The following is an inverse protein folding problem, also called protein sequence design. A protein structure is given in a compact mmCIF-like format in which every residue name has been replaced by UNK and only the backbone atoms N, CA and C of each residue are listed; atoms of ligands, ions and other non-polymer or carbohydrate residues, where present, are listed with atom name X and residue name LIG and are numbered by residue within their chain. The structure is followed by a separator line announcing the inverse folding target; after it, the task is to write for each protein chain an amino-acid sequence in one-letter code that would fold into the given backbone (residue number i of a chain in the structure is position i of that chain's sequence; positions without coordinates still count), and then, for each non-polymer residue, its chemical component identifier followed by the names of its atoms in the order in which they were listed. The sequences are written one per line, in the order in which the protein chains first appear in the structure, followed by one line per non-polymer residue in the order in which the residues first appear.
data_IF_359608561218
#
_entry.id   IF_359608561218
#
_cell.length_a   1.000
_cell.length_b   1.000
_cell.length_c   1.000
_cell.angle_alpha   90.00
_cell.angle_beta   90.00
_cell.angle_gamma   90.00
#
_symmetry.space_group_name_H-M   'P 1'
#
loop_
_entity.id
_entity.type
_entity.pdbx_description
1 polymer ?
#
# COMPACT_ATOMS: atom_id res chain seq x y z
N UNK A 1 18.93 15.17 -33.68
CA UNK A 1 17.73 14.33 -33.69
C UNK A 1 17.60 13.32 -32.91
N UNK A 2 16.17 13.21 -32.45
CA UNK A 2 15.74 12.49 -31.46
C UNK A 2 15.74 11.08 -32.08
N UNK A 3 16.45 10.34 -31.69
CA UNK A 3 16.75 8.66 -32.25
C UNK A 3 16.12 7.73 -30.95
N UNK A 4 16.33 6.68 -31.58
CA UNK A 4 15.52 5.52 -30.30
C UNK A 4 16.73 4.92 -29.98
N UNK A 5 18.22 4.85 -30.74
CA UNK A 5 19.97 4.82 -30.08
C UNK A 5 20.00 6.06 -28.65
N UNK A 6 19.42 7.17 -29.40
CA UNK A 6 19.76 8.06 -28.54
C UNK A 6 18.97 7.58 -27.04
N UNK A 7 18.14 6.98 -26.96
CA UNK A 7 16.71 6.57 -25.84
C UNK A 7 17.28 5.54 -25.04
N UNK A 8 18.45 4.82 -25.87
CA UNK A 8 18.75 3.34 -25.25
C UNK A 8 20.06 3.90 -24.81
N UNK A 9 20.75 4.94 -25.07
CA UNK A 9 21.67 5.74 -24.81
C UNK A 9 21.50 6.06 -22.89
N UNK A 10 20.45 6.91 -23.38
CA UNK A 10 20.07 7.64 -21.70
C UNK A 10 19.00 6.82 -21.13
N UNK A 11 18.52 5.31 -21.23
CA UNK A 11 18.22 4.77 -20.62
C UNK A 11 19.12 3.99 -20.20
N UNK A 12 20.51 3.34 -20.53
CA UNK A 12 21.59 2.69 -19.94
C UNK A 12 22.52 3.51 -18.85
N UNK A 13 22.47 4.95 -19.08
CA UNK A 13 23.03 6.04 -18.37
C UNK A 13 21.98 5.76 -17.30
N UNK A 14 20.64 6.25 -16.92
CA UNK A 14 19.99 6.19 -15.89
C UNK A 14 20.03 4.51 -15.02
N UNK A 15 20.22 3.37 -15.68
CA UNK A 15 20.40 2.28 -14.89
C UNK A 15 21.84 2.31 -14.30
N UNK A 16 22.36 2.55 -15.28
CA UNK A 16 23.91 2.16 -14.47
C UNK A 16 23.70 3.26 -12.71
N UNK A 17 23.49 4.60 -13.42
CA UNK A 17 23.65 5.55 -11.69
C UNK A 17 22.40 4.80 -11.05
N UNK A 18 21.33 4.41 -11.11
CA UNK A 18 20.65 4.11 -10.39
C UNK A 18 20.93 2.71 -10.05
N UNK A 19 21.41 1.30 -10.54
CA UNK A 19 22.04 0.14 -9.73
C UNK A 19 21.06 -0.35 -10.11
N UNK A 20 20.24 -0.57 -11.56
CA UNK A 20 19.59 -1.17 -11.89
C UNK A 20 17.66 -0.70 -12.01
N UNK A 21 17.85 -0.17 -10.88
CA UNK A 21 16.75 0.11 -10.20
C UNK A 21 15.72 1.92 -11.23
N UNK A 22 15.15 1.38 -12.12
CA UNK A 22 14.19 2.24 -13.13
C UNK A 22 13.11 2.74 -13.03
N UNK A 23 12.51 3.27 -12.07
CA UNK A 23 11.01 3.36 -11.87
C UNK A 23 10.98 4.56 -13.05
N UNK A 24 9.89 4.26 -14.09
CA UNK A 24 9.55 5.05 -15.07
C UNK A 24 8.37 6.58 -14.75
N UNK A 25 8.14 6.16 -13.53
CA UNK A 25 7.38 7.68 -12.49
C UNK A 25 8.61 8.79 -12.45
N UNK A 26 9.63 8.10 -11.63
CA UNK A 26 11.26 8.42 -11.29
C UNK A 26 11.86 9.54 -12.09
N UNK A 27 11.51 8.99 -13.33
CA UNK A 27 12.42 9.28 -14.69
C UNK A 27 11.46 10.25 -15.90
N UNK A 28 10.69 11.30 -15.51
CA UNK A 28 9.98 11.99 -16.52
C UNK A 28 10.60 11.86 -17.69
N UNK A 29 11.90 12.32 -17.88
CA UNK A 29 12.94 12.70 -19.25
C UNK A 29 12.82 11.48 -20.39
N UNK A 30 13.11 10.53 -19.55
CA UNK A 30 12.76 9.17 -20.49
C UNK A 30 11.33 8.44 -21.04
N UNK A 31 10.55 9.19 -20.15
CA UNK A 31 8.81 8.88 -20.42
C UNK A 31 8.78 10.34 -21.67
N UNK A 32 9.13 11.15 -21.39
CA UNK A 32 8.80 12.36 -22.13
C UNK A 32 9.83 12.25 -23.72
N UNK A 33 10.68 11.32 -23.57
CA UNK A 33 11.47 11.61 -25.01
C UNK A 33 10.91 10.45 -25.63
N UNK A 34 10.50 9.28 -24.76
CA UNK A 34 9.91 8.20 -25.29
C UNK A 34 8.95 8.84 -26.51
N UNK A 35 7.76 9.21 -25.93
CA UNK A 35 7.12 10.24 -26.07
C UNK A 35 6.95 10.62 -27.75
N UNK A 36 8.52 11.59 -27.93
CA UNK A 36 8.51 11.92 -28.51
C UNK A 36 8.82 11.66 -30.05
N UNK A 37 9.09 10.11 -29.40
CA UNK A 37 9.62 9.55 -30.87
C UNK A 37 8.78 8.13 -31.00
N UNK A 38 7.47 8.51 -30.74
CA UNK A 38 6.03 7.66 -30.91
C UNK A 38 6.25 6.15 -30.19
N UNK A 39 7.15 5.80 -29.40
CA UNK A 39 7.23 4.76 -28.24
C UNK A 39 6.07 4.65 -27.24
N UNK A 40 5.38 3.74 -27.16
CA UNK A 40 4.51 4.00 -26.68
C UNK A 40 4.71 3.08 -25.08
N UNK A 41 4.25 2.84 -23.82
CA UNK A 41 4.37 2.60 -22.31
C UNK A 41 5.20 0.91 -22.88
N UNK A 42 4.25 0.39 -23.37
CA UNK A 42 4.50 -0.92 -23.93
C UNK A 42 5.89 -1.48 -24.32
N UNK A 43 6.23 -0.97 -25.38
CA UNK A 43 7.59 -0.70 -26.29
C UNK A 43 8.71 0.33 -25.25
N UNK A 44 8.70 0.79 -24.64
CA UNK A 44 9.57 1.65 -23.88
C UNK A 44 9.70 0.55 -22.40
N UNK A 45 9.57 -0.67 -21.51
CA UNK A 45 9.28 -0.96 -20.85
C UNK A 45 10.11 -2.76 -21.78
N UNK A 46 9.98 -2.77 -22.96
CA UNK A 46 10.77 -3.48 -23.39
C UNK A 46 11.91 -3.89 -24.11
N UNK A 47 12.02 -2.17 -24.01
CA UNK A 47 13.43 -1.18 -25.06
C UNK A 47 14.34 -1.23 -23.16
N UNK A 48 13.77 -1.32 -21.94
CA UNK A 48 14.29 -1.00 -20.95
C UNK A 48 14.72 -2.35 -20.97
N UNK A 49 14.05 -3.53 -20.85
CA UNK A 49 14.17 -4.02 -20.61
C UNK A 49 15.71 -5.09 -21.67
N UNK A 50 15.71 -4.65 -22.68
CA UNK A 50 16.71 -5.05 -23.96
C UNK A 50 17.74 -4.27 -23.10
N UNK A 51 18.10 -2.98 -23.18
CA UNK A 51 19.45 -2.39 -22.47
C UNK A 51 19.76 -2.70 -21.15
N UNK A 52 18.90 -3.02 -20.23
CA UNK A 52 19.03 -3.46 -19.00
C UNK A 52 19.98 -5.09 -18.85
N UNK A 53 19.79 -6.27 -20.25
CA UNK A 53 20.27 -7.11 -20.44
C UNK A 53 21.39 -7.10 -21.03
N UNK A 54 21.58 -5.63 -21.96
CA UNK A 54 22.83 -5.63 -22.64
C UNK A 54 23.43 -5.17 -21.47
N UNK A 55 23.51 -4.80 -20.21
CA UNK A 55 24.76 -4.56 -19.21
C UNK A 55 25.38 -5.23 -18.57
N UNK A 56 26.22 -5.49 -18.58
CA UNK A 56 27.27 -6.80 -17.72
C UNK A 56 27.58 -6.51 -16.17
N UNK A 57 26.12 -6.66 -15.23
CA UNK A 57 26.52 -6.27 -14.14
C UNK A 57 27.18 -6.98 -12.93
N UNK A 58 27.85 -8.15 -13.53
CA UNK A 58 28.91 -8.87 -13.16
C UNK A 58 30.38 -8.26 -12.79
N UNK A 59 30.60 -7.59 -13.97
CA UNK A 59 31.83 -6.82 -14.31
C UNK A 59 31.48 -5.45 -13.62
N UNK A 60 30.50 -4.85 -13.48
CA UNK A 60 30.61 -3.65 -12.75
C UNK A 60 30.86 -3.87 -11.17
N UNK A 61 29.86 -4.98 -10.43
CA UNK A 61 30.16 -5.11 -9.04
C UNK A 61 31.79 -5.76 -8.82
N UNK A 62 32.04 -6.20 -9.74
CA UNK A 62 33.61 -6.53 -9.35
C UNK A 62 34.81 -5.22 -9.51
N UNK A 63 34.28 -4.59 -10.38
CA UNK A 63 35.09 -3.03 -10.28
C UNK A 63 34.79 -2.41 -8.97
N UNK A 64 33.70 -2.14 -8.36
CA UNK A 64 33.47 -1.33 -7.75
C UNK A 64 33.93 -2.05 -6.00
N UNK A 65 34.43 -3.37 -6.00
CA UNK A 65 34.84 -4.01 -4.98
C UNK A 65 36.55 -3.72 -4.70
N UNK A 66 37.14 -3.32 -6.20
CA UNK A 66 38.65 -2.60 -6.20
C UNK A 66 39.14 -1.50 -5.38
N UNK A 67 37.56 -0.46 -5.39
CA UNK A 67 38.36 0.87 -4.99
C UNK A 67 38.37 1.23 -3.30
N UNK A 68 39.42 1.56 -2.95
CA UNK A 68 39.93 1.21 -1.62
C UNK A 68 38.71 2.84 -1.19
N UNK A 69 37.69 2.03 0.02
CA UNK A 69 37.31 3.39 0.78
C UNK A 69 37.90 4.52 1.49
N UNK A 70 37.84 5.52 0.64
CA UNK A 70 38.29 6.73 1.49
C UNK A 70 36.85 7.52 2.75
N UNK A 71 37.04 7.22 3.81
CA UNK A 71 36.44 8.03 5.09
C UNK A 71 36.33 9.13 4.57
N UNK A 72 35.07 9.98 4.29
CA UNK A 72 34.66 11.24 4.65
C UNK A 72 34.39 11.41 6.37
N UNK A 73 34.90 12.18 6.87
CA UNK A 73 34.14 12.32 8.50
C UNK A 73 33.24 13.68 8.13
N UNK A 74 31.77 13.32 8.70
CA UNK A 74 30.67 14.35 8.67
C UNK A 74 31.57 15.60 10.19
N UNK A 75 31.59 17.06 9.56
CA UNK A 75 31.47 18.17 9.80
C UNK A 75 29.88 18.95 10.20
N UNK A 76 29.41 18.90 11.51
CA UNK A 76 28.41 19.87 12.44
C UNK A 76 28.87 20.94 12.14
N UNK A 77 28.23 22.25 11.87
CA UNK A 77 28.15 23.55 11.99
C UNK A 77 26.38 23.68 12.56
N UNK A 78 26.62 24.10 14.25
CA UNK A 78 25.50 24.70 15.04
C UNK A 78 25.89 26.33 14.84
N UNK A 79 24.72 27.41 15.42
CA UNK A 79 24.91 28.50 16.12
C UNK A 79 23.71 29.09 15.05
N UNK A 80 22.81 30.10 15.21
CA UNK A 80 22.29 30.46 17.14
C UNK A 80 21.66 31.67 16.72
N UNK A 81 20.40 31.34 17.73
CA UNK A 81 19.55 33.33 18.08
C UNK A 81 18.67 33.80 16.99
N UNK A 82 17.62 34.59 17.25
CA UNK A 82 16.52 34.75 18.59
C UNK A 82 15.60 35.48 17.99
N UNK A 83 14.96 35.57 19.00
CA UNK A 83 13.90 36.41 19.25
C UNK A 83 12.49 36.28 18.66
N UNK A 84 11.80 36.65 19.83
CA UNK A 84 10.47 37.05 19.94
C UNK A 84 8.61 37.11 19.76
N UNK A 85 8.62 36.27 20.34
CA UNK A 85 7.08 36.51 21.52
C UNK A 85 6.00 37.48 21.34
N UNK A 86 4.98 37.24 20.58
CA UNK A 86 4.12 38.10 20.93
C UNK A 86 2.39 36.98 20.54
N UNK A 87 1.95 36.74 21.45
CA UNK A 87 0.21 36.28 21.27
C UNK A 87 -0.75 36.83 21.26
N UNK A 88 -1.68 36.62 20.90
CA UNK A 88 -2.60 37.49 19.90
C UNK A 88 -3.97 38.44 20.68
N UNK A 89 -3.99 39.60 19.63
CA UNK A 89 -4.85 40.35 19.99
C UNK A 89 -6.14 39.57 19.09
N UNK A 90 -7.48 40.03 20.37
CA UNK A 90 -8.79 39.46 20.12
C UNK A 90 -9.50 40.76 19.06
N UNK A 91 -10.42 39.77 18.18
CA UNK A 91 -11.13 40.61 17.67
C UNK A 91 -12.48 41.37 18.41
N UNK A 92 -13.02 41.70 17.95
CA UNK A 92 -13.96 42.87 19.44
C UNK A 92 -15.70 42.38 18.23
N UNK A 93 -16.48 41.80 18.98
CA UNK A 93 -18.44 41.89 18.58
C UNK A 93 -18.96 42.59 18.31
N UNK A 94 -19.03 43.22 17.16
CA UNK A 94 -20.36 43.74 16.55
C UNK A 94 -21.86 43.61 17.23
N UNK A 95 -22.50 44.48 18.05
CA UNK A 95 -23.46 44.75 18.70
C UNK A 95 -24.60 45.22 18.03
N UNK A 96 -25.36 44.98 17.39
CA UNK A 96 -26.36 45.24 16.30
C UNK A 96 -27.59 45.82 17.83
N UNK A 97 -27.94 47.18 17.64
CA UNK A 97 -29.13 47.93 18.49
C UNK A 97 -30.38 47.76 18.29
N UNK A 98 -31.05 47.42 18.68
CA UNK A 98 -32.53 47.32 18.49
C UNK A 98 -33.15 48.35 18.33
N UNK A 99 -33.74 49.61 17.14
CA UNK A 99 -34.06 50.27 16.72
C UNK A 99 -35.73 49.91 16.81
N UNK A 100 -36.50 50.69 17.70
CA UNK A 100 -38.06 50.75 17.44
C UNK A 100 -38.54 51.40 16.66
N UNK A 101 -39.47 51.02 15.75
CA UNK A 101 -40.21 52.05 14.78
C UNK A 101 -41.89 51.37 15.06
N UNK A 102 -42.20 52.84 15.06
CA UNK A 102 -43.98 52.76 15.20
C UNK A 102 -45.07 51.84 14.05
N UNK A 103 -45.42 51.36 15.23
CA UNK A 103 -46.76 50.71 14.54
C UNK A 103 -47.81 52.52 13.91
N UNK A 104 -47.82 52.49 12.24
CA UNK A 104 -48.48 52.89 11.46
C UNK A 104 -49.42 52.05 10.64
N UNK A 105 -50.24 52.48 11.04
CA UNK A 105 -51.85 51.52 10.40
C UNK A 105 -51.83 51.43 8.54
N UNK A 106 -52.01 50.67 8.19
CA UNK A 106 -52.38 50.70 6.38
C UNK A 106 -53.50 49.61 6.28
N UNK A 107 -54.41 50.04 6.44
CA UNK A 107 -55.67 49.34 5.01
C UNK A 107 -55.22 48.19 4.50
N UNK A 108 -56.12 47.16 4.63
CA UNK A 108 -56.41 46.23 3.59
C UNK A 108 -56.00 46.43 1.59
N UNK A 109 -55.72 45.46 1.24
CA UNK A 109 -56.20 44.58 -0.04
C UNK A 109 -55.42 44.00 -0.45
N UNK A 110 -55.71 42.43 0.28
CA UNK A 110 -55.25 41.00 -0.42
C UNK A 110 -56.48 40.58 -1.37
N UNK A 111 -55.93 40.58 -2.52
CA UNK A 111 -56.46 40.23 -4.05
C UNK A 111 -56.26 38.64 -3.57
N UNK A 112 -57.40 38.11 -3.48
CA UNK A 112 -57.74 36.27 -3.58
C UNK A 112 -57.06 35.85 -4.58
N UNK A 113 -56.27 35.15 -4.49
CA UNK A 113 -55.30 34.47 -5.20
C UNK A 113 -56.51 33.41 -5.62
N UNK A 114 -56.97 33.02 -6.66
CA UNK A 114 -57.99 31.88 -7.05
C UNK A 114 -57.15 30.67 -6.96
N UNK A 115 -57.53 29.88 -6.24
CA UNK A 115 -57.01 28.34 -5.48
C UNK A 115 -56.38 27.12 -6.50
N UNK A 116 -57.16 27.65 -7.77
CA UNK A 116 -56.41 26.96 -9.16
C UNK A 116 -55.08 27.16 -9.07
N UNK A 117 -54.37 28.78 -8.94
CA UNK A 117 -53.07 28.86 -9.06
C UNK A 117 -52.32 28.56 -8.00
N UNK A 118 -52.61 28.24 -7.03
CA UNK A 118 -51.98 27.12 -5.58
C UNK A 118 -52.11 26.00 -5.90
N UNK A 119 -53.27 25.39 -6.65
CA UNK A 119 -52.80 23.93 -6.61
C UNK A 119 -51.82 23.85 -8.14
N UNK A 120 -52.20 24.35 -8.81
CA UNK A 120 -51.15 24.57 -10.04
C UNK A 120 -49.45 24.97 -9.64
N UNK A 121 -49.20 25.55 -8.34
CA UNK A 121 -47.89 25.74 -8.04
C UNK A 121 -47.36 24.60 -6.77
N UNK A 122 -48.26 23.77 -6.19
CA UNK A 122 -48.34 22.84 -5.29
C UNK A 122 -48.00 22.02 -6.56
N UNK A 123 -48.59 21.67 -7.52
CA UNK A 123 -48.27 20.20 -8.70
C UNK A 123 -47.00 20.65 -9.07
N UNK A 124 -46.41 21.78 -9.55
CA UNK A 124 -45.03 22.20 -9.82
C UNK A 124 -44.03 21.92 -8.87
N UNK A 125 -44.41 22.38 -8.14
CA UNK A 125 -43.24 21.96 -7.02
C UNK A 125 -43.10 20.02 -6.68
N UNK A 126 -44.13 19.66 -6.76
CA UNK A 126 -44.25 18.62 -6.46
C UNK A 126 -43.62 18.10 -7.81
N UNK A 127 -44.03 18.09 -9.25
CA UNK A 127 -43.10 17.90 -10.00
C UNK A 127 -42.19 17.96 -10.01
N UNK A 128 -41.47 19.22 -10.01
CA UNK A 128 -40.05 18.97 -9.94
C UNK A 128 -39.38 18.46 -8.56
N UNK A 129 -39.95 18.42 -7.65
CA UNK A 129 -39.60 17.36 -6.65
C UNK A 129 -39.51 16.03 -7.34
N UNK A 130 -40.25 15.46 -7.59
CA UNK A 130 -40.44 14.05 -8.05
C UNK A 130 -39.34 13.86 -9.47
N UNK A 131 -38.90 15.02 -10.15
CA UNK A 131 -37.84 14.66 -11.39
C UNK A 131 -36.52 15.14 -10.49
N UNK A 132 -36.57 16.32 -9.48
CA UNK A 132 -34.98 15.81 -8.62
C UNK A 132 -35.34 14.28 -7.68
N UNK A 133 -36.10 13.83 -7.62
CA UNK A 133 -35.66 12.15 -6.77
C UNK A 133 -35.38 11.54 -8.22
N UNK A 134 -35.94 11.81 -9.22
CA UNK A 134 -35.57 10.93 -10.27
C UNK A 134 -34.49 10.96 -11.17
N UNK A 135 -33.81 12.23 -11.06
CA UNK A 135 -32.63 13.01 -11.87
C UNK A 135 -31.39 13.17 -10.52
N UNK A 136 -31.68 12.45 -9.46
CA UNK A 136 -30.37 12.00 -8.59
C UNK A 136 -30.08 10.74 -8.87
N UNK A 137 -29.55 10.89 -10.49
CA UNK A 137 -28.32 9.80 -10.63
C UNK A 137 -27.53 10.11 -9.41
N UNK A 138 -27.24 8.78 -9.17
CA UNK A 138 -26.66 8.36 -7.94
C UNK A 138 -24.75 9.24 -8.24
N UNK A 139 -24.73 9.69 -7.40
CA UNK A 139 -23.00 10.60 -7.46
C UNK A 139 -22.49 9.30 -7.82
N UNK A 140 -21.26 9.15 -9.02
CA UNK A 140 -20.59 8.09 -9.31
C UNK A 140 -19.75 7.95 -7.73
N UNK A 141 -20.27 6.39 -7.82
CA UNK A 141 -19.67 6.37 -6.37
C UNK A 141 -17.81 6.32 -6.19
N UNK A 142 -17.59 7.34 -5.45
CA UNK A 142 -15.98 7.41 -5.27
C UNK A 142 -15.80 6.56 -4.95
N UNK A 143 -14.58 5.59 -5.89
CA UNK A 143 -13.89 4.39 -5.60
C UNK A 143 -12.89 4.34 -4.33
N UNK A 144 -12.76 3.23 -3.81
CA UNK A 144 -12.17 3.57 -2.77
C UNK A 144 -10.38 2.87 -3.27
N UNK A 145 -9.91 3.69 -2.56
CA UNK A 145 -8.20 3.77 -2.92
C UNK A 145 -7.45 2.46 -1.61
N UNK A 146 -7.66 1.51 -2.46
CA UNK A 146 -6.80 0.42 -2.08
C UNK A 146 -5.26 0.28 -2.61
N UNK A 147 -4.56 -0.54 -1.99
CA UNK A 147 -3.08 -1.12 -2.64
C UNK A 147 -2.94 -2.04 -2.60
N UNK A 148 -1.95 -2.73 -3.41
CA UNK A 148 -1.80 -4.15 -3.77
C UNK A 148 -0.39 -5.01 -2.81
N UNK A 149 -0.92 -5.72 -2.00
CA UNK A 149 -0.05 -6.52 -1.38
C UNK A 149 0.75 -7.42 -2.04
N UNK A 150 0.62 -7.92 -3.43
CA UNK A 150 1.01 -8.98 -4.36
C UNK A 150 2.46 -8.12 -5.03
N UNK A 151 3.49 -9.03 -5.36
CA UNK A 151 4.46 -8.82 -6.18
C UNK A 151 3.92 -8.07 -7.35
N UNK A 152 3.33 -9.53 -8.20
CA UNK A 152 2.49 -8.83 -9.57
C UNK A 152 1.24 -9.60 -9.00
N UNK A 153 -0.09 -8.37 -9.52
CA UNK A 153 -1.15 -8.59 -10.22
C UNK A 153 -1.65 -8.47 -10.86
N UNK A 154 -2.23 -9.31 -11.75
CA UNK A 154 -2.76 -9.12 -13.08
C UNK A 154 -3.91 -8.45 -13.24
N UNK A 155 -3.72 -7.37 -13.71
CA UNK A 155 -5.44 -6.27 -14.02
C UNK A 155 -6.18 -7.15 -15.58
N UNK A 156 -7.08 -7.37 -15.38
CA UNK A 156 -8.44 -8.51 -16.36
C UNK A 156 -9.37 -7.20 -17.54
N UNK A 157 -9.29 -7.53 -18.52
CA UNK A 157 -10.40 -7.50 -19.00
C UNK A 157 -11.89 -7.60 -18.52
N UNK A 158 -12.03 -8.99 -18.10
CA UNK A 158 -13.02 -9.69 -17.45
C UNK A 158 -13.15 -10.10 -16.47
N UNK A 159 -13.25 -10.99 -15.86
CA UNK A 159 -13.48 -11.69 -14.48
C UNK A 159 -13.07 -13.01 -14.91
N UNK A 160 -12.94 -13.65 -16.34
CA UNK A 160 -11.94 -14.64 -16.23
C UNK A 160 -10.90 -15.00 -16.12
N UNK A 161 -10.16 -15.57 -15.26
CA UNK A 161 -9.19 -15.89 -14.16
C UNK A 161 -7.96 -16.44 -15.36
N UNK A 162 -8.47 -17.49 -16.41
CA UNK A 162 -7.61 -18.51 -17.05
C UNK A 162 -6.94 -18.07 -18.15
N UNK A 163 -7.53 -17.22 -18.99
CA UNK A 163 -7.16 -16.90 -20.46
C UNK A 163 -6.09 -15.78 -20.31
N UNK A 164 -4.90 -16.56 -20.85
CA UNK A 164 -3.90 -15.24 -20.52
C UNK A 164 -4.00 -13.75 -21.38
N UNK A 165 -4.89 -14.00 -22.41
CA UNK A 165 -5.12 -12.89 -23.68
C UNK A 165 -6.07 -11.96 -22.62
N UNK A 166 -6.92 -11.83 -21.40
CA UNK A 166 -7.65 -11.41 -20.65
C UNK A 166 -6.86 -10.16 -19.99
N UNK A 167 -5.60 -10.31 -19.64
CA UNK A 167 -4.74 -9.77 -19.03
C UNK A 167 -4.17 -8.02 -20.12
N UNK A 168 -4.59 -6.77 -19.71
CA UNK A 168 -4.50 -5.74 -19.89
C UNK A 168 -3.58 -5.05 -19.21
N UNK A 169 -3.32 -5.18 -17.76
CA UNK A 169 -2.08 -4.62 -17.11
C UNK A 169 -1.73 -5.45 -16.18
N UNK A 170 -0.72 -4.56 -15.37
CA UNK A 170 0.19 -5.23 -14.32
C UNK A 170 -0.08 -4.44 -13.29
N UNK A 171 -0.36 -4.86 -11.66
CA UNK A 171 -0.34 -4.03 -10.19
C UNK A 171 0.61 -4.54 -9.83
N UNK A 172 1.78 -3.64 -9.17
CA UNK A 172 3.05 -4.50 -7.89
C UNK A 172 2.75 -4.02 -7.03
N UNK A 173 4.11 -4.51 -6.13
CA UNK A 173 3.68 -4.57 -4.51
C UNK A 173 3.38 -2.50 -4.46
N UNK A 174 2.53 -2.17 -3.56
CA UNK A 174 2.99 -0.59 -3.03
C UNK A 174 1.68 -0.39 -4.00
N UNK A 175 1.58 -0.38 -5.23
CA UNK A 175 0.60 0.18 -6.13
C UNK A 175 -0.81 0.65 -5.57
N UNK A 176 -1.21 1.73 -5.43
CA UNK A 176 -2.61 1.94 -5.57
C UNK A 176 -3.48 1.81 -6.26
N UNK A 177 -4.91 1.76 -6.51
CA UNK A 177 -5.78 1.09 -6.90
C UNK A 177 -7.17 1.92 -6.94
N UNK A 178 -7.97 2.54 -7.81
CA UNK A 178 -9.58 3.08 -7.10
C UNK A 178 -10.78 2.08 -7.77
N UNK A 179 -10.49 1.35 -5.99
CA UNK A 179 -11.40 -0.19 -6.47
C UNK A 179 -13.11 0.89 -6.14
N UNK A 180 -13.91 0.40 -7.34
CA UNK A 180 -15.39 1.12 -7.74
C UNK A 180 -16.44 -0.12 -7.00
N UNK A 181 -16.38 -1.51 -6.86
CA UNK A 181 -16.35 -2.16 -6.48
C UNK A 181 -16.64 -3.81 -6.04
N UNK A 182 -16.66 -4.54 -5.16
CA UNK A 182 -15.67 -5.39 -4.78
C UNK A 182 -17.26 -6.83 -4.85
N UNK A 183 -17.58 -7.85 -5.29
CA UNK A 183 -18.47 -8.37 -5.60
C UNK A 183 -17.65 -10.17 -5.72
N UNK A 184 -18.01 -11.58 -5.20
CA UNK A 184 -17.65 -12.57 -4.95
C UNK A 184 -15.85 -12.63 -5.19
N UNK A 185 -15.07 -11.54 -4.34
CA UNK A 185 -13.74 -11.92 -4.30
C UNK A 185 -12.76 -11.36 -5.55
N UNK A 186 -13.99 -10.64 -6.38
CA UNK A 186 -13.55 -9.79 -7.36
C UNK A 186 -13.85 -8.67 -7.55
N UNK A 187 -12.62 -7.89 -7.40
CA UNK A 187 -13.07 -6.05 -7.65
C UNK A 187 -12.84 -5.38 -8.91
N UNK A 188 -13.90 -4.81 -9.08
CA UNK A 188 -13.67 -3.33 -10.29
C UNK A 188 -12.91 -2.29 -10.23
N UNK A 189 -11.89 -2.32 -11.24
CA UNK A 189 -10.53 -1.06 -10.84
C UNK A 189 -10.89 -0.51 -12.01
N UNK A 190 -9.93 0.80 -11.27
CA UNK A 190 -9.83 1.85 -12.17
C UNK A 190 -8.18 2.37 -12.03
N UNK A 191 -7.01 1.82 -13.10
CA UNK A 191 -5.85 2.17 -12.57
C UNK A 191 -5.42 3.15 -14.07
N UNK A 192 -5.06 4.17 -13.46
CA UNK A 192 -5.07 5.37 -14.49
C UNK A 192 -6.07 5.67 -15.47
N UNK A 193 -6.06 5.89 -16.92
CA UNK A 193 -7.06 5.11 -17.73
C UNK A 193 -7.73 3.95 -18.05
N UNK A 194 -6.98 3.15 -17.46
CA UNK A 194 -7.07 0.92 -17.71
C UNK A 194 -8.42 1.01 -16.77
N UNK A 195 -9.34 0.41 -16.86
CA UNK A 195 -10.44 -0.11 -15.85
C UNK A 195 -10.47 -1.62 -16.40
N UNK A 196 -10.42 -2.62 -15.10
CA UNK A 196 -10.53 -4.12 -15.33
C UNK A 196 -11.14 -4.59 -13.94
N UNK A 197 -10.62 -5.76 -13.99
CA UNK A 197 -10.81 -6.89 -12.79
C UNK A 197 -9.71 -7.14 -12.38
N UNK A 198 -9.48 -7.34 -10.87
CA UNK A 198 -8.51 -7.38 -10.10
C UNK A 198 -9.33 -8.40 -9.29
N UNK A 199 -8.34 -9.60 -8.21
CA UNK A 199 -8.22 -10.48 -7.28
C UNK A 199 -8.81 -9.41 -6.12
N UNK A 200 -9.43 -9.28 -5.29
CA UNK A 200 -9.80 -8.33 -4.23
C UNK A 200 -8.94 -8.56 -3.02
N UNK A 201 -8.59 -10.01 -2.93
CA UNK A 201 -7.44 -10.62 -2.08
C UNK A 201 -6.48 -10.11 -2.36
N UNK A 202 -5.74 -9.34 -2.67
CA UNK A 202 -4.70 -8.86 -2.84
C UNK A 202 -4.69 -7.38 -2.45
N UNK A 203 -5.73 -7.03 -1.93
CA UNK A 203 -6.21 -5.47 -2.26
C UNK A 203 -5.83 -5.28 -0.84
N UNK A 204 -5.45 -4.40 0.28
CA UNK A 204 -5.75 -3.81 1.33
C UNK A 204 -6.09 -2.46 1.18
N UNK A 205 -6.63 -1.59 2.51
CA UNK A 205 -6.62 -0.39 2.62
C UNK A 205 -5.53 -0.19 3.05
N UNK A 206 -5.23 1.45 3.08
CA UNK A 206 -4.25 2.21 3.11
C UNK A 206 -3.44 2.16 4.44
N UNK A 207 -4.27 1.55 5.30
CA UNK A 207 -3.75 1.29 6.59
C UNK A 207 -3.49 -0.13 7.23
N UNK A 208 -3.94 -0.92 5.94
CA UNK A 208 -3.91 -2.20 6.71
C UNK A 208 -2.30 -2.58 5.66
N UNK A 209 -1.98 -2.12 4.55
CA UNK A 209 -1.37 -1.81 3.72
C UNK A 209 -0.06 -1.52 4.51
N UNK A 210 -0.17 -0.06 4.73
CA UNK A 210 1.39 -0.13 5.79
C UNK A 210 1.48 -0.33 7.14
N UNK A 211 0.67 -1.45 7.76
CA UNK A 211 0.95 -2.25 9.23
C UNK A 211 1.54 -3.41 8.29
N UNK A 212 1.19 -4.15 7.08
CA UNK A 212 2.16 -4.93 6.54
C UNK A 212 3.40 -4.49 6.12
N UNK A 213 3.61 -3.72 5.21
CA UNK A 213 4.95 -3.43 4.58
C UNK A 213 5.67 -3.28 5.90
N UNK A 214 5.07 -2.40 7.13
CA UNK A 214 6.24 -1.98 7.79
C UNK A 214 6.67 -3.23 8.79
N UNK A 215 5.52 -4.34 8.47
CA UNK A 215 6.41 -5.49 9.16
C UNK A 215 7.97 -5.95 8.54
N UNK A 216 7.53 -5.51 7.82
CA UNK A 216 8.72 -6.47 6.70
C UNK A 216 9.74 -4.82 7.00
N UNK A 217 10.90 -5.58 7.89
CA UNK A 217 12.29 -4.75 8.39
C UNK A 217 13.36 -4.72 7.06
N UNK A 218 13.10 -5.62 5.69
CA UNK A 218 14.25 -5.34 4.67
C UNK A 218 13.03 -6.24 3.85
N UNK A 219 13.99 -6.10 2.38
CA UNK A 219 12.93 -6.81 0.86
C UNK A 219 12.98 -8.25 1.38
N UNK A 220 13.85 -8.84 1.58
CA UNK A 220 14.10 -10.60 1.50
C UNK A 220 13.27 -11.00 2.31
N UNK A 221 12.77 -10.40 3.43
CA UNK A 221 11.47 -10.35 4.09
C UNK A 221 10.11 -11.03 3.34
N UNK A 222 9.99 -9.80 3.08
CA UNK A 222 8.64 -9.37 2.37
C UNK A 222 8.99 -10.30 0.69
N UNK A 223 10.12 -10.69 0.37
CA UNK A 223 10.52 -12.04 -0.74
C UNK A 223 10.12 -13.30 -0.28
N UNK A 224 10.26 -13.43 0.87
CA UNK A 224 10.47 -15.04 1.39
C UNK A 224 8.73 -15.29 2.09
N UNK A 225 8.18 -14.06 2.78
CA UNK A 225 6.66 -14.44 2.67
C UNK A 225 6.04 -14.17 1.53
N UNK A 226 5.88 -15.54 0.61
CA UNK A 226 5.63 -14.76 -0.77
C UNK A 226 3.94 -14.83 -1.65
N UNK A 227 3.41 -15.70 -0.36
CA UNK A 227 1.84 -15.70 -0.40
C UNK A 227 0.94 -14.42 0.47
N UNK A 228 -0.22 -14.19 -0.30
CA UNK A 228 -1.03 -13.36 0.47
C UNK A 228 -1.63 -14.43 1.60
N UNK A 229 -1.56 -15.26 1.84
CA UNK A 229 -2.20 -15.93 3.07
C UNK A 229 -1.22 -15.80 4.04
N UNK A 230 -0.13 -15.74 3.71
CA UNK A 230 1.23 -15.68 5.13
C UNK A 230 1.04 -13.98 5.46
N UNK A 231 0.59 -13.23 4.38
CA UNK A 231 1.06 -11.91 4.86
C UNK A 231 -0.45 -11.61 5.66
N UNK A 232 -1.72 -11.98 5.37
CA UNK A 232 -2.70 -11.97 5.87
C UNK A 232 -2.33 -12.62 7.19
N UNK A 233 -1.76 -13.48 7.56
CA UNK A 233 -1.76 -13.83 8.76
C UNK A 233 -0.56 -13.22 10.19
N UNK A 234 0.01 -12.78 9.41
CA UNK A 234 0.97 -11.73 9.63
C UNK A 234 0.10 -10.59 10.18
N UNK A 235 -0.36 -9.69 9.13
CA UNK A 235 -1.41 -8.43 9.57
C UNK A 235 -2.67 -8.90 10.49
N UNK A 236 -3.27 -10.18 10.28
CA UNK A 236 -4.06 -10.60 11.38
C UNK A 236 -3.73 -10.59 13.12
N UNK A 237 -2.20 -11.25 13.02
CA UNK A 237 -1.72 -11.15 14.29
C UNK A 237 -1.56 -10.05 15.12
N UNK A 238 -0.64 -8.48 14.06
CA UNK A 238 -0.61 -7.83 14.49
C UNK A 238 -1.72 -6.80 15.38
N UNK A 239 -2.76 -7.35 14.34
CA UNK A 239 -4.01 -6.72 14.29
C UNK A 239 -4.79 -7.31 15.95
N UNK A 240 -4.75 -7.84 16.27
CA UNK A 240 -5.53 -9.12 17.22
C UNK A 240 -4.29 -8.95 18.77
N UNK A 241 -2.80 -8.71 18.70
CA UNK A 241 -2.19 -8.72 19.63
C UNK A 241 -1.94 -7.11 19.40
N UNK A 242 -2.44 -6.06 19.21
CA UNK A 242 -2.13 -4.59 19.11
C UNK A 242 -0.47 -4.18 19.33
N UNK A 243 0.02 -5.33 18.12
CA UNK A 243 1.54 -5.07 17.68
C UNK A 243 1.71 -3.63 16.93
N UNK A 244 2.43 -2.95 16.93
CA UNK A 244 3.04 -2.45 15.83
C UNK A 244 3.87 -2.13 15.04
N UNK A 245 3.75 -2.16 13.81
CA UNK A 245 4.46 -2.19 12.88
C UNK A 245 5.90 0.03 12.21
N UNK A 246 6.72 -0.81 11.87
CA UNK A 246 7.55 0.55 11.56
C UNK A 246 6.88 1.09 10.28
N UNK A 247 6.08 2.25 10.86
CA UNK A 247 5.60 3.04 9.93
C UNK A 247 6.49 3.98 8.40
N UNK A 248 5.78 4.06 7.50
CA UNK A 248 6.72 4.80 6.46
C UNK A 248 6.61 6.13 7.31
N UNK A 249 7.98 7.38 6.83
CA UNK A 249 8.12 8.36 7.51
C UNK A 249 7.02 9.31 7.07
N UNK A 250 6.13 8.98 6.40
CA UNK A 250 5.00 9.64 5.49
C UNK A 250 4.06 9.38 7.02
N UNK A 251 3.89 8.66 7.42
CA UNK A 251 2.99 8.23 8.24
C UNK A 251 3.31 8.28 10.30
N UNK A 252 4.50 8.75 10.22
CA UNK A 252 5.25 8.32 11.59
C UNK A 252 4.48 9.37 12.90
N UNK A 253 3.71 8.65 13.28
CA UNK A 253 2.42 9.40 14.71
C UNK A 253 3.29 9.88 15.72
N UNK A 254 4.74 10.17 15.87
CA UNK A 254 4.91 10.17 17.54
C UNK A 254 4.93 9.31 18.34
N UNK A 255 4.27 7.88 18.20
CA UNK A 255 4.02 6.95 18.71
C UNK A 255 5.29 5.86 18.84
N UNK A 256 5.48 6.09 20.62
CA UNK A 256 6.85 5.49 21.11
C UNK A 256 6.93 4.30 20.57
N UNK A 257 8.28 4.46 19.57
CA UNK A 257 9.14 3.07 19.22
C UNK A 257 9.45 1.71 20.15
N UNK A 258 9.13 2.05 21.26
CA UNK A 258 9.13 0.74 22.23
C UNK A 258 8.37 -0.61 21.71
N UNK A 259 7.22 -0.32 20.45
CA UNK A 259 6.62 -1.54 20.73
C UNK A 259 6.40 -1.53 19.67
N UNK A 260 7.38 -1.55 18.48
CA UNK A 260 7.87 -1.68 17.05
C UNK A 260 8.10 -3.55 16.79
N UNK A 261 7.51 -4.25 16.22
CA UNK A 261 7.66 -5.33 15.78
C UNK A 261 7.62 -5.70 14.64
N UNK A 262 9.29 -6.04 14.14
CA UNK A 262 9.31 -6.94 12.73
C UNK A 262 10.04 -8.05 12.61
N UNK A 263 9.58 -8.39 10.77
CA UNK A 263 10.53 -9.50 10.63
C UNK A 263 11.55 -9.17 9.56
N UNK A 264 12.75 -9.14 10.10
CA UNK A 264 14.24 -9.37 9.81
C UNK A 264 14.25 -10.91 8.53
N UNK A 265 14.75 -11.13 7.42
CA UNK A 265 15.54 -12.49 6.97
C UNK A 265 16.29 -12.23 5.64
N UNK A 266 17.02 -13.41 6.53
CA UNK A 266 18.45 -13.26 5.72
C UNK A 266 17.74 -13.55 3.74
N UNK A 267 18.68 -13.87 3.18
CA UNK A 267 18.96 -14.62 1.31
C UNK A 267 18.08 -16.02 1.36
N UNK A 268 17.65 -16.48 0.90
CA UNK A 268 17.15 -17.33 0.23
C UNK A 268 18.17 -18.51 0.32
N UNK A 269 19.12 -18.19 0.09
CA UNK A 269 20.68 -19.03 -0.23
C UNK A 269 21.03 -19.57 1.11
N UNK A 270 20.58 -19.10 2.44
CA UNK A 270 21.11 -19.31 3.47
C UNK A 270 20.40 -20.38 3.93
N UNK A 271 21.24 -21.61 4.69
CA UNK A 271 20.29 -22.63 4.76
C UNK A 271 19.21 -22.48 5.92
N UNK A 272 19.32 -21.87 7.30
CA UNK A 272 18.48 -21.47 8.27
C UNK A 272 18.68 -20.09 8.16
N UNK A 273 16.86 -19.73 8.30
CA UNK A 273 16.22 -18.21 8.25
C UNK A 273 15.04 -18.11 9.49
N UNK A 274 14.56 -16.86 9.59
CA UNK A 274 13.73 -16.41 10.54
C UNK A 274 12.35 -16.65 9.84
N UNK A 275 12.53 -17.39 8.48
CA UNK A 275 10.88 -17.34 7.83
C UNK A 275 11.15 -19.12 7.47
N UNK A 276 10.42 -19.77 7.86
CA UNK A 276 10.38 -21.31 7.65
C UNK A 276 8.82 -22.04 6.70
N UNK A 277 9.13 -22.81 5.89
CA UNK A 277 8.04 -23.21 5.41
C UNK A 277 7.92 -24.70 6.01
N UNK A 278 6.72 -25.35 6.96
CA UNK A 278 6.79 -26.68 7.66
C UNK A 278 5.85 -27.37 7.22
N UNK A 279 5.66 -28.53 6.30
CA UNK A 279 5.64 -29.99 5.49
C UNK A 279 5.05 -30.69 6.97
N UNK A 280 3.85 -31.03 6.69
CA UNK A 280 3.75 -32.58 7.35
C UNK A 280 3.37 -32.36 9.35
N UNK A 281 2.93 -31.32 9.05
CA UNK A 281 1.97 -30.95 10.70
C UNK A 281 0.92 -31.48 10.72
N UNK A 282 0.45 -32.27 11.76
CA UNK A 282 -0.76 -33.27 11.93
C UNK A 282 -1.21 -32.50 12.30
N UNK A 283 -2.31 -30.97 11.83
CA UNK A 283 -3.57 -30.69 11.27
C UNK A 283 -4.06 -31.21 10.12
N UNK A 284 -5.58 -30.93 9.90
CA UNK A 284 -6.31 -30.87 8.83
C UNK A 284 -5.92 -30.76 7.51
N UNK A 285 -4.67 -29.49 7.32
CA UNK A 285 -4.56 -28.26 6.59
C UNK A 285 -3.88 -29.43 5.50
N UNK A 286 -3.80 -29.36 3.93
CA UNK A 286 -3.18 -29.72 2.70
C UNK A 286 -2.21 -28.59 2.22
N UNK A 287 -1.96 -27.67 3.38
CA UNK A 287 -1.45 -26.11 2.80
C UNK A 287 -0.45 -26.37 3.90
N UNK A 288 1.03 -25.91 3.08
CA UNK A 288 2.28 -26.31 4.59
C UNK A 288 2.02 -24.99 5.40
N UNK A 289 2.54 -25.12 6.48
CA UNK A 289 2.33 -24.19 7.95
C UNK A 289 3.60 -23.27 7.73
N UNK A 290 3.35 -22.29 8.09
CA UNK A 290 4.13 -20.65 8.04
C UNK A 290 4.83 -20.75 9.49
N UNK A 291 5.73 -20.80 9.61
CA UNK A 291 6.57 -20.55 10.56
C UNK A 291 7.39 -18.70 10.87
N UNK A 292 7.37 -18.17 11.52
CA UNK A 292 8.01 -16.85 11.60
C UNK A 292 8.66 -16.29 13.11
N UNK A 293 10.17 -15.83 12.84
CA UNK A 293 10.71 -14.79 14.10
C UNK A 293 9.87 -13.34 13.52
N UNK A 294 9.45 -12.87 14.87
CA UNK A 294 9.21 -11.47 14.92
C UNK A 294 10.36 -11.18 15.94
N UNK A 295 10.72 -9.83 15.81
CA UNK A 295 11.73 -9.09 16.97
C UNK A 295 11.01 -7.59 16.68
N UNK A 296 11.20 -7.49 18.21
CA UNK A 296 10.74 -6.20 18.93
C UNK A 296 12.13 -4.87 18.36
N UNK A 297 12.30 -4.39 17.97
CA UNK A 297 13.31 -3.71 17.48
C UNK A 297 13.92 -2.40 18.59
N UNK A 298 13.20 -2.24 20.00
CA UNK A 298 13.72 -1.52 21.14
C UNK A 298 14.18 -2.31 22.18
N UNK A 299 13.81 -3.57 22.57
CA UNK A 299 14.26 -4.55 23.10
C UNK A 299 15.35 -5.83 22.80
N UNK A 300 14.80 -5.92 21.72
CA UNK A 300 15.64 -6.93 20.37
C UNK A 300 14.91 -8.42 21.65
N UNK A 301 13.91 -8.33 22.05
CA UNK A 301 13.27 -9.65 22.21
C UNK A 301 12.39 -10.14 20.92
N UNK A 302 12.71 -10.97 20.62
CA UNK A 302 12.23 -12.03 19.75
C UNK A 302 10.86 -13.47 19.73
N UNK A 303 10.09 -13.30 19.00
CA UNK A 303 9.09 -14.28 19.41
C UNK A 303 9.02 -14.97 17.79
N UNK A 304 8.78 -16.39 18.74
CA UNK A 304 8.57 -17.39 16.92
C UNK A 304 6.87 -17.67 17.20
N UNK A 305 6.85 -17.50 15.90
CA UNK A 305 4.88 -18.13 15.30
C UNK A 305 5.03 -18.61 14.13
N UNK A 306 3.96 -19.63 14.75
CA UNK A 306 3.76 -20.80 13.90
C UNK A 306 1.97 -20.67 13.28
N UNK A 307 2.00 -20.23 12.02
CA UNK A 307 0.93 -20.55 11.67
C UNK A 307 0.50 -21.94 10.40
N UNK A 308 -1.00 -22.59 10.93
CA UNK A 308 -1.70 -23.28 9.74
C UNK A 308 -2.46 -22.33 9.10
N UNK A 309 -3.04 -23.17 8.19
CA UNK A 309 -4.11 -22.40 7.30
C UNK A 309 -5.28 -23.21 7.03
N UNK A 310 -6.53 -22.75 7.35
CA UNK A 310 -7.83 -24.18 6.59
C UNK A 310 -7.71 -24.10 5.29
N UNK A 311 -9.23 -24.42 4.63
CA UNK A 311 -9.41 -25.11 3.22
C UNK A 311 -9.63 -23.55 2.58
N UNK A 312 -9.67 -22.83 3.14
CA UNK A 312 -10.62 -21.54 2.66
C UNK A 312 -9.16 -20.38 2.71
N UNK A 313 -7.88 -20.75 3.37
CA UNK A 313 -6.52 -20.14 3.34
C UNK A 313 -6.54 -19.21 4.93
N UNK A 314 -7.36 -19.26 5.79
CA UNK A 314 -7.41 -18.46 6.83
C UNK A 314 -6.51 -19.05 7.64
N UNK A 315 -5.94 -18.21 8.04
CA UNK A 315 -5.24 -18.50 9.04
C UNK A 315 -5.63 -18.37 10.73
N UNK A 316 -4.66 -19.62 11.14
CA UNK A 316 -4.76 -20.24 12.48
C UNK A 316 -3.38 -20.03 12.62
N UNK A 317 -3.07 -19.46 14.24
CA UNK A 317 -1.72 -19.42 15.22
C UNK A 317 -1.61 -20.57 15.92
N UNK A 318 -1.14 -21.82 15.63
CA UNK A 318 -0.87 -22.88 16.08
C UNK A 318 0.33 -22.86 17.28
N UNK A 319 1.22 -22.23 17.58
CA UNK A 319 2.01 -22.09 18.35
C UNK A 319 2.74 -21.04 18.33
N UNK A 320 3.02 -20.02 19.88
CA UNK A 320 3.93 -18.65 20.01
C UNK A 320 5.04 -19.62 20.82
N UNK A 321 6.19 -18.70 21.05
CA UNK A 321 6.95 -18.44 22.29
C UNK A 321 8.32 -17.98 21.66
N UNK A 322 8.60 -17.27 22.96
CA UNK A 322 9.89 -16.66 23.00
C UNK A 322 10.93 -17.03 22.53
N UNK A 323 11.41 -16.57 20.99
CA UNK A 323 12.85 -17.52 20.57
C UNK A 323 14.11 -16.91 20.97
N UNK A 324 15.10 -17.66 21.36
CA UNK A 324 16.60 -16.82 21.76
C UNK A 324 17.17 -15.77 21.01
N UNK A 325 18.03 -15.13 21.88
CA UNK A 325 18.39 -13.57 21.45
C UNK A 325 19.29 -14.13 19.71
N UNK A 326 19.54 -14.69 19.75
CA UNK A 326 20.35 -15.33 18.50
C UNK A 326 19.68 -16.75 17.68
N UNK A 327 20.45 -16.50 16.66
CA UNK A 327 19.55 -17.81 15.60
C UNK A 327 18.78 -17.80 14.90
N UNK A 328 18.34 -18.76 14.11
CA UNK A 328 17.29 -18.39 12.68
C UNK A 328 17.17 -19.95 13.45
N UNK A 329 15.50 -20.49 12.61
CA UNK A 329 15.18 -21.18 13.05
C UNK A 329 15.33 -21.99 11.71
N UNK A 330 15.69 -23.70 12.53
CA UNK A 330 16.72 -24.84 12.36
C UNK A 330 15.29 -25.85 12.07
N UNK A 331 14.45 -26.05 12.75
CA UNK A 331 13.64 -27.14 12.95
C UNK A 331 12.40 -26.69 13.28
N UNK A 332 11.19 -27.10 13.18
CA UNK A 332 9.91 -27.21 13.38
C UNK A 332 9.54 -28.36 13.64
N UNK A 333 9.16 -29.45 14.95
CA UNK A 333 8.43 -30.44 15.04
C UNK A 333 7.26 -30.67 15.47
N UNK A 334 6.48 -31.03 15.61
CA UNK A 334 5.04 -32.02 16.23
C UNK A 334 5.59 -32.54 16.67
N UNK A 335 5.44 -32.86 18.08
CA UNK A 335 5.99 -33.99 19.22
C UNK A 335 4.56 -35.04 19.17
N UNK A 336 3.45 -34.32 19.44
CA UNK A 336 2.14 -34.72 19.66
C UNK A 336 1.08 -33.44 19.36
N UNK A 337 0.01 -33.76 19.01
CA UNK A 337 -0.99 -32.65 18.40
C UNK A 337 -0.96 -31.72 18.72
N UNK A 338 -0.60 -30.24 18.42
CA UNK A 338 -0.38 -29.29 19.30
C UNK A 338 0.37 -29.61 20.76
N UNK A 339 1.18 -29.71 20.38
CA UNK A 339 2.60 -29.96 20.82
C UNK A 339 4.01 -29.43 20.22
N UNK A 340 4.37 -28.76 20.08
CA UNK A 340 5.86 -28.18 19.33
C UNK A 340 6.77 -28.19 19.48
N UNK A 341 8.09 -28.38 18.86
CA UNK A 341 9.71 -28.58 19.86
C UNK A 341 10.34 -27.49 18.37
N UNK A 342 10.39 -26.41 18.71
CA UNK A 342 11.96 -25.28 17.68
C UNK A 342 12.85 -25.82 18.32
N UNK A 343 13.92 -25.88 17.36
CA UNK A 343 15.43 -25.99 17.28
C UNK A 343 15.82 -24.50 16.91
N UNK A 344 16.79 -23.50 17.35
CA UNK A 344 17.19 -22.38 16.71
C UNK A 344 18.86 -22.64 16.17
N UNK A 345 19.15 -22.60 15.09
CA UNK A 345 20.72 -22.41 14.82
C UNK A 345 21.59 -21.92 15.91
N UNK A 346 22.73 -22.39 16.06
CA UNK A 346 23.55 -21.52 17.01
C UNK A 346 24.11 -20.06 16.12
#
# INVERSE_FOLDING_TARGET
MQTIESLKELIKETLLKNRGDLKLRAHKEITNYAHHIGIDGRKLSKLIQEVDASINWELIAQQETNVPKKKTKVSKTANNDNVLTKEPESIPKENYDNEKVDAGELVKNRKKIPLTKIYIAVCCVFFVFVVLQTTRRSAPSRGITMFSCAEVLNLRESEDTISPDNIIGNIFYADSVEVVSINSGVAYCKVGDLKGYLSANYLLTKEDFYLLDGIFANKTARLLVKSTREKKALLSYYKSNGLMSKLRDEYDSGMAESNIWQLFAAPSTKYYNTVMYVNGLNNTSLLPGFACIITNTSTNERRFLLFSFNINEDPQLLYEESAPQRGNIKTVQELQTGVYKIRYSR
#
